data_IF_381018847303
#
_entry.id   IF_381018847303
#
_cell.length_a   1.000
_cell.length_b   1.000
_cell.length_c   1.000
_cell.angle_alpha   90.00
_cell.angle_beta   90.00
_cell.angle_gamma   90.00
#
_symmetry.space_group_name_H-M   'P 1'
#
loop_
_entity.id
_entity.type
_entity.pdbx_description
1 polymer ?
#
# COMPACT_ATOMS: atom_id res chain seq x y z
N UNK A 1 -28.62 -66.71 -5.13
CA UNK A 1 -27.51 -66.22 -6.07
C UNK A 1 -28.23 -64.59 -5.70
N UNK A 2 -27.84 -64.03 -4.33
CA UNK A 2 -28.31 -62.60 -4.02
C UNK A 2 -27.23 -61.26 -4.33
N UNK A 3 -27.13 -60.47 -4.98
CA UNK A 3 -25.93 -59.27 -5.78
C UNK A 3 -26.32 -58.32 -4.67
N UNK A 4 -25.27 -58.71 -3.87
CA UNK A 4 -25.04 -56.84 -3.20
C UNK A 4 -24.67 -55.95 -3.90
N UNK A 5 -25.51 -54.81 -4.47
CA UNK A 5 -24.92 -53.78 -5.40
C UNK A 5 -24.48 -52.91 -3.86
N UNK A 6 -23.38 -52.75 -3.51
CA UNK A 6 -23.01 -51.88 -2.46
C UNK A 6 -22.73 -50.31 -3.38
N UNK A 7 -23.58 -49.75 -3.48
CA UNK A 7 -23.69 -48.10 -3.55
C UNK A 7 -22.28 -47.22 -3.00
N UNK A 8 -21.59 -47.19 -3.22
CA UNK A 8 -20.20 -46.20 -3.13
C UNK A 8 -20.76 -45.43 -2.65
N UNK A 9 -20.82 -43.93 -1.79
CA UNK A 9 -20.99 -42.87 -2.24
C UNK A 9 -20.00 -42.31 -2.21
N UNK A 10 -19.83 -41.21 -2.56
CA UNK A 10 -18.45 -40.04 -2.97
C UNK A 10 -17.83 -39.69 -1.95
N UNK A 11 -16.75 -39.21 -1.25
CA UNK A 11 -16.13 -38.88 -0.15
C UNK A 11 -17.08 -37.43 0.16
N UNK A 12 -17.71 -37.11 0.41
CA UNK A 12 -17.83 -35.38 1.02
C UNK A 12 -16.58 -34.72 1.19
N UNK A 13 -15.92 -33.89 0.34
CA UNK A 13 -14.99 -32.80 0.36
C UNK A 13 -15.87 -31.68 1.25
N UNK A 14 -15.46 -31.78 2.84
CA UNK A 14 -15.37 -30.32 3.98
C UNK A 14 -15.23 -29.51 3.20
N UNK A 15 -15.84 -28.68 2.67
CA UNK A 15 -15.19 -27.44 2.21
C UNK A 15 -13.95 -26.75 3.61
N UNK A 16 -12.71 -26.72 3.70
CA UNK A 16 -12.45 -25.99 5.05
C UNK A 16 -13.38 -24.72 5.35
N UNK A 17 -13.78 -24.50 7.06
CA UNK A 17 -14.32 -23.59 7.35
C UNK A 17 -13.15 -22.18 7.14
N UNK A 18 -14.15 -21.16 6.57
CA UNK A 18 -13.35 -20.02 6.27
C UNK A 18 -12.70 -19.86 7.55
N UNK A 19 -11.38 -19.60 8.35
CA UNK A 19 -10.71 -18.74 9.37
C UNK A 19 -11.41 -17.51 9.42
N UNK A 20 -12.13 -17.37 10.33
CA UNK A 20 -12.53 -15.62 10.57
C UNK A 20 -11.73 -15.35 11.26
N UNK A 21 -10.32 -14.59 10.73
CA UNK A 21 -9.41 -13.83 11.39
C UNK A 21 -10.06 -12.42 11.08
N UNK A 22 -10.32 -12.20 12.50
CA UNK A 22 -10.53 -10.39 12.16
C UNK A 22 -9.68 -9.60 11.50
N UNK A 23 -10.29 -9.23 11.06
CA UNK A 23 -9.74 -8.10 9.81
C UNK A 23 -8.55 -7.37 10.57
N UNK A 24 -7.48 -6.44 10.11
CA UNK A 24 -6.26 -6.10 10.62
C UNK A 24 -7.24 -4.76 11.59
N UNK A 25 -6.57 -4.58 12.28
CA UNK A 25 -6.90 -3.32 13.22
C UNK A 25 -5.68 -2.10 13.08
N UNK A 26 -6.54 -1.00 13.46
CA UNK A 26 -5.16 0.46 12.92
C UNK A 26 -4.01 0.09 13.68
N UNK A 27 -2.76 0.72 13.71
CA UNK A 27 -1.70 0.18 14.70
C UNK A 27 -2.06 1.77 15.68
N UNK A 28 -1.53 1.42 17.13
CA UNK A 28 -1.55 2.73 17.97
C UNK A 28 -0.04 3.24 17.87
N UNK A 29 0.10 4.27 17.11
CA UNK A 29 1.79 5.08 16.48
C UNK A 29 1.72 5.82 18.00
N UNK A 30 3.16 5.67 18.65
CA UNK A 30 3.38 6.85 19.41
C UNK A 30 4.52 7.92 18.49
N UNK A 31 4.11 8.11 17.31
CA UNK A 31 5.40 8.56 16.48
C UNK A 31 5.15 10.39 16.70
N UNK A 32 6.28 10.77 16.79
CA UNK A 32 6.65 12.68 17.23
C UNK A 32 6.09 12.99 15.91
N UNK A 33 5.97 12.26 14.74
CA UNK A 33 5.82 12.94 13.29
C UNK A 33 4.05 12.69 12.97
N UNK A 34 3.64 13.76 13.37
CA UNK A 34 2.03 13.52 13.17
C UNK A 34 1.54 14.09 11.51
N UNK A 35 2.11 14.48 11.08
CA UNK A 35 1.65 13.94 9.72
C UNK A 35 1.92 12.98 9.09
N UNK A 36 2.67 11.94 9.37
CA UNK A 36 2.96 9.98 8.98
C UNK A 36 1.99 10.12 9.93
N UNK A 37 1.49 10.00 10.99
CA UNK A 37 0.42 9.61 11.45
C UNK A 37 -0.90 9.83 11.27
N UNK A 38 -0.74 10.83 10.79
CA UNK A 38 -2.25 10.96 10.29
C UNK A 38 -3.03 10.41 8.94
N UNK A 39 -1.29 10.67 7.57
CA UNK A 39 -1.59 10.28 6.45
C UNK A 39 -1.99 8.34 6.75
N UNK A 40 -1.08 7.79 7.77
CA UNK A 40 -1.33 6.77 7.61
C UNK A 40 -3.02 6.53 8.28
N UNK A 41 -3.14 6.76 9.04
CA UNK A 41 -4.81 7.19 9.87
C UNK A 41 -5.76 6.85 8.33
N UNK A 42 -5.55 8.08 7.68
CA UNK A 42 -6.13 8.44 6.47
C UNK A 42 -6.23 7.45 5.29
N UNK A 43 -5.09 7.09 5.16
CA UNK A 43 -4.87 6.02 3.80
C UNK A 43 -5.38 4.24 4.72
N UNK A 44 -5.16 3.99 6.03
CA UNK A 44 -6.00 2.90 6.62
C UNK A 44 -7.56 3.13 6.86
N UNK A 45 -7.89 4.42 7.00
CA UNK A 45 -9.14 4.35 6.54
C UNK A 45 -9.89 3.93 5.17
N UNK A 46 -8.96 4.57 4.12
CA UNK A 46 -9.54 4.41 2.63
C UNK A 46 -9.44 2.75 2.29
N UNK A 47 -8.38 2.29 2.74
CA UNK A 47 -7.86 0.84 2.67
C UNK A 47 -8.92 -0.10 3.60
N UNK A 48 -9.39 0.39 4.79
CA UNK A 48 -10.27 -0.66 5.44
C UNK A 48 -11.80 -0.83 5.12
N UNK A 49 -12.01 -0.19 4.12
CA UNK A 49 -13.73 -0.26 3.55
C UNK A 49 -13.47 -1.14 1.80
N UNK A 50 -14.60 -1.33 1.67
CA UNK A 50 -14.50 -2.22 0.51
C UNK A 50 -15.17 -0.88 -0.79
N UNK A 51 -13.80 -0.42 -1.63
CA UNK A 51 -14.04 0.56 -2.30
C UNK A 51 -13.16 0.39 -3.77
N UNK A 52 -12.93 1.04 -4.52
CA UNK A 52 -12.37 1.24 -5.77
C UNK A 52 -10.44 1.19 -5.74
N UNK A 53 -10.14 1.75 -4.43
CA UNK A 53 -8.72 1.92 -3.76
C UNK A 53 -8.26 0.78 -3.00
N UNK A 54 -8.99 0.31 -2.43
CA UNK A 54 -8.83 -1.00 -1.91
C UNK A 54 -8.99 -2.49 -2.34
N UNK A 55 -9.74 -2.26 -3.93
CA UNK A 55 -9.58 -3.19 -4.43
C UNK A 55 -8.35 -3.00 -5.69
N UNK A 56 -7.81 -2.11 -5.89
CA UNK A 56 -6.66 -1.81 -6.51
C UNK A 56 -5.73 -2.80 -5.83
N UNK A 57 -5.48 -2.80 -4.45
CA UNK A 57 -4.68 -3.01 -3.52
C UNK A 57 -4.86 -4.61 -3.25
N UNK A 58 -5.98 -5.00 -3.95
CA UNK A 58 -6.32 -6.98 -4.09
C UNK A 58 -6.92 -6.99 -2.59
N UNK A 59 -8.13 -6.06 -2.19
CA UNK A 59 -8.98 -5.80 -0.69
C UNK A 59 -8.50 -5.40 0.26
N UNK A 60 -9.40 -4.79 0.90
CA UNK A 60 -9.11 -4.12 2.10
C UNK A 60 -8.24 -5.13 3.49
N UNK A 61 -8.48 -6.42 3.66
CA UNK A 61 -7.80 -7.63 3.97
C UNK A 61 -6.04 -7.14 3.43
N UNK A 62 -5.98 -7.21 2.46
CA UNK A 62 -4.77 -7.25 1.67
C UNK A 62 -3.90 -6.10 1.96
N UNK A 63 -4.32 -4.89 1.64
CA UNK A 63 -3.83 -3.30 1.71
C UNK A 63 -3.84 -2.89 3.27
N UNK A 64 -4.81 -3.35 4.10
CA UNK A 64 -4.37 -2.93 5.79
C UNK A 64 -3.51 -3.71 5.86
N UNK A 65 -3.42 -5.19 5.78
CA UNK A 65 -2.12 -6.10 6.42
C UNK A 65 -0.90 -5.50 6.17
N UNK A 66 -0.52 -5.04 4.51
CA UNK A 66 0.42 -4.64 3.76
C UNK A 66 0.73 -3.03 4.49
N UNK A 67 0.21 -2.20 4.45
CA UNK A 67 0.11 -1.24 5.29
C UNK A 67 0.50 -1.31 6.53
N UNK A 68 -0.32 -1.62 7.11
CA UNK A 68 0.23 -2.18 9.28
C UNK A 68 2.13 -2.82 8.84
N UNK A 69 2.23 -3.58 8.24
CA UNK A 69 3.63 -4.21 8.41
C UNK A 69 4.56 -2.98 7.28
N UNK A 70 4.30 -1.98 6.91
CA UNK A 70 5.03 -1.06 6.34
C UNK A 70 5.62 -0.01 6.91
N UNK A 71 4.27 0.72 7.32
CA UNK A 71 4.48 1.87 8.17
C UNK A 71 5.31 2.39 9.45
N UNK A 72 5.45 1.12 10.40
CA UNK A 72 6.34 1.17 11.23
C UNK A 72 7.59 1.60 10.75
N UNK A 73 8.55 1.08 9.52
CA UNK A 73 9.40 1.04 8.74
C UNK A 73 9.47 2.49 8.65
N UNK A 74 8.98 3.18 8.55
CA UNK A 74 8.72 4.74 7.68
C UNK A 74 9.34 5.14 8.73
N UNK A 75 10.62 6.42 8.52
CA UNK A 75 11.12 7.23 9.00
C UNK A 75 11.14 8.68 8.66
N UNK A 76 11.09 9.91 9.16
CA UNK A 76 11.26 11.14 8.44
C UNK A 76 13.11 11.11 8.40
N UNK A 77 13.47 11.88 7.56
CA UNK A 77 15.06 12.14 6.93
C UNK A 77 15.04 12.97 6.50
N UNK A 78 15.91 13.63 6.34
CA UNK A 78 16.73 14.76 5.05
C UNK A 78 17.33 13.78 3.59
N UNK A 79 16.84 13.90 2.45
CA UNK A 79 17.30 13.73 1.42
C UNK A 79 17.41 13.93 0.37
N UNK A 80 17.72 13.86 -0.37
CA UNK A 80 18.61 14.47 -1.70
C UNK A 80 17.21 14.99 -2.14
N UNK A 81 17.41 16.02 -2.74
CA UNK A 81 16.04 17.23 -3.06
C UNK A 81 14.97 16.42 -4.21
N UNK A 82 15.48 15.53 -5.03
CA UNK A 82 14.89 14.89 -6.24
C UNK A 82 14.21 13.41 -5.37
N UNK A 83 14.33 13.27 -4.18
CA UNK A 83 13.78 12.08 -4.19
C UNK A 83 12.33 12.67 -2.33
N UNK A 84 11.19 11.58 -2.77
CA UNK A 84 10.68 12.34 -1.51
C UNK A 84 10.42 10.98 -1.06
N UNK A 85 10.97 9.93 -1.62
CA UNK A 85 10.40 8.63 -0.31
C UNK A 85 11.95 7.59 -0.59
N UNK A 86 12.25 6.90 -0.03
CA UNK A 86 13.38 5.85 -0.07
C UNK A 86 13.33 4.65 0.24
N UNK A 87 12.84 3.52 -0.23
CA UNK A 87 13.16 2.18 0.19
C UNK A 87 14.60 1.96 0.50
N UNK A 88 15.03 1.31 1.33
CA UNK A 88 16.65 0.86 1.34
C UNK A 88 16.75 -0.52 1.99
N UNK A 89 17.93 -1.44 1.69
CA UNK A 89 17.82 -2.59 2.21
C UNK A 89 17.82 -3.97 1.16
N UNK A 90 17.70 -5.07 1.89
CA UNK A 90 17.60 -5.76 0.88
C UNK A 90 15.65 -6.15 1.34
N UNK A 91 15.47 -6.17 -0.16
CA UNK A 91 13.78 -7.07 0.31
C UNK A 91 13.61 -8.48 0.46
N UNK A 92 12.48 -8.13 1.37
CA UNK A 92 12.27 -10.00 1.83
C UNK A 92 11.13 -9.85 1.26
N UNK A 93 10.65 -11.13 0.97
CA UNK A 93 9.50 -11.59 0.34
C UNK A 93 8.77 -11.99 1.53
N UNK A 94 8.05 -11.98 1.87
CA UNK A 94 6.70 -12.11 3.18
C UNK A 94 5.21 -12.88 2.72
N UNK A 95 5.27 -14.19 2.52
CA UNK A 95 4.65 -14.85 2.11
C UNK A 95 3.91 -15.74 3.11
N UNK A 96 2.48 -15.77 3.30
CA UNK A 96 1.31 -16.26 4.21
C UNK A 96 0.85 -17.33 3.29
N UNK A 97 0.89 -18.64 3.81
CA UNK A 97 0.72 -19.58 3.13
C UNK A 97 -0.99 -19.83 3.44
N UNK A 98 -1.56 -19.46 4.29
CA UNK A 98 -2.93 -19.40 4.93
C UNK A 98 -4.21 -18.53 3.85
N UNK A 99 -3.47 -17.48 3.73
CA UNK A 99 -4.02 -16.37 3.25
C UNK A 99 -3.85 -16.32 1.57
N UNK A 100 -2.46 -16.46 1.39
CA UNK A 100 -2.14 -16.93 -0.48
C UNK A 100 -1.20 -14.91 -0.16
N UNK A 101 -1.70 -14.24 1.11
CA UNK A 101 -0.91 -13.19 0.56
C UNK A 101 0.27 -13.36 0.69
N UNK A 102 1.33 -12.49 -0.57
CA UNK A 102 2.82 -12.10 -0.34
C UNK A 102 2.62 -10.63 -0.91
N UNK A 103 4.04 -10.34 -0.30
CA UNK A 103 4.28 -8.65 -0.08
C UNK A 103 5.98 -8.59 0.08
N UNK A 104 6.05 -7.67 -0.62
CA UNK A 104 7.57 -7.39 0.05
C UNK A 104 8.01 -6.38 1.10
N UNK A 105 9.21 -6.41 2.36
CA UNK A 105 9.09 -4.95 3.02
C UNK A 105 11.06 -5.37 2.64
N UNK A 106 11.75 -4.17 2.91
CA UNK A 106 12.30 -3.21 3.33
C UNK A 106 13.10 -3.20 4.20
N UNK A 107 14.04 -3.45 4.74
CA UNK A 107 14.87 -3.02 6.28
C UNK A 107 14.45 -1.66 6.78
N UNK A 108 14.32 -0.50 6.08
CA UNK A 108 14.22 0.86 6.37
C UNK A 108 13.01 1.46 4.87
N UNK A 109 12.64 2.44 5.41
CA UNK A 109 11.87 3.07 4.61
C UNK A 109 11.87 5.15 4.99
N UNK A 110 12.44 5.75 4.01
CA UNK A 110 12.43 7.25 4.17
C UNK A 110 12.06 8.43 3.63
N UNK A 111 10.77 8.78 4.20
CA UNK A 111 10.26 10.19 3.87
C UNK A 111 11.18 11.40 3.81
N UNK A 112 11.27 12.06 2.88
CA UNK A 112 12.20 13.37 2.63
C UNK A 112 11.59 14.09 3.77
N UNK A 113 12.02 14.73 4.35
CA UNK A 113 11.46 15.76 5.27
C UNK A 113 11.27 17.16 4.42
N UNK A 114 12.55 17.23 3.73
CA UNK A 114 12.25 18.27 2.84
C UNK A 114 11.18 18.50 1.75
N UNK A 115 10.94 17.23 1.56
CA UNK A 115 10.00 16.66 0.25
C UNK A 115 8.41 17.72 0.39
N UNK A 116 7.74 17.18 -0.73
CA UNK A 116 6.48 17.21 -1.15
C UNK A 116 5.36 16.75 0.11
N UNK A 117 5.51 15.32 0.90
CA UNK A 117 4.97 14.96 1.46
C UNK A 117 4.77 16.16 3.01
N UNK A 118 5.73 16.97 3.28
CA UNK A 118 5.67 17.84 4.38
C UNK A 118 5.52 19.73 3.63
N UNK A 119 5.67 19.66 2.74
CA UNK A 119 6.14 20.99 1.92
C UNK A 119 4.96 21.93 1.13
N UNK A 120 4.10 22.45 1.18
CA UNK A 120 3.69 23.03 0.30
C UNK A 120 3.94 24.00 -1.00
N UNK A 121 5.16 24.32 -0.22
CA UNK A 121 6.26 24.89 -1.75
C UNK A 121 7.50 24.63 -1.60
N UNK A 122 7.66 24.30 -3.31
CA UNK A 122 8.40 23.51 -4.18
C UNK A 122 9.28 25.23 -4.44
N UNK A 123 10.36 25.20 -3.93
CA UNK A 123 11.09 26.57 -4.71
C UNK A 123 10.69 26.60 -6.45
N UNK A 124 10.59 27.66 -6.66
CA UNK A 124 9.93 28.02 -8.07
C UNK A 124 10.66 26.95 -9.27
N UNK A 125 11.77 26.95 -8.96
CA UNK A 125 12.85 26.37 -9.61
C UNK A 125 12.37 24.63 -10.26
N UNK A 126 11.72 24.04 -9.50
CA UNK A 126 11.14 22.57 -9.33
C UNK A 126 10.04 22.10 -9.64
N UNK A 127 10.27 21.37 -10.64
CA UNK A 127 8.89 20.79 -11.70
C UNK A 127 8.14 20.38 -10.65
N UNK A 128 6.76 20.51 -10.30
CA UNK A 128 5.77 19.81 -9.38
C UNK A 128 6.51 17.63 -9.80
N UNK A 129 6.32 17.33 -8.22
CA UNK A 129 7.07 16.43 -7.85
C UNK A 129 6.18 15.19 -8.20
N UNK A 130 6.51 14.40 -9.51
CA UNK A 130 5.93 13.20 -10.04
C UNK A 130 5.03 12.23 -8.88
N UNK A 131 5.20 12.31 -7.78
CA UNK A 131 4.61 11.87 -6.84
C UNK A 131 3.49 12.43 -5.91
N UNK A 132 3.13 13.43 -6.36
CA UNK A 132 1.83 14.67 -5.74
C UNK A 132 0.42 13.97 -6.96
N UNK A 133 0.87 14.13 -8.44
CA UNK A 133 -0.26 13.85 -9.38
C UNK A 133 -0.65 15.36 -9.50
N UNK A 134 -1.91 15.55 -9.26
CA UNK A 134 -2.72 16.47 -9.36
C UNK A 134 -2.97 17.31 -7.98
N UNK A 135 -2.62 16.70 -7.34
CA UNK A 135 -2.32 17.31 -5.62
C UNK A 135 -1.08 18.24 -5.39
N UNK A 136 -1.75 19.59 -4.32
CA UNK A 136 -0.66 20.78 -3.97
C UNK A 136 0.29 19.47 -2.67
N UNK A 137 1.56 19.75 -2.77
CA UNK A 137 2.51 18.92 -1.98
C UNK A 137 1.85 19.41 -0.42
N UNK A 138 2.37 18.94 0.64
CA UNK A 138 1.95 19.27 2.05
C UNK A 138 0.59 18.84 1.97
N UNK A 139 -0.47 18.47 1.34
CA UNK A 139 -1.56 18.27 1.64
C UNK A 139 -1.72 17.17 2.53
N UNK A 140 -3.49 17.04 3.12
CA UNK A 140 -3.58 15.89 3.40
C UNK A 140 -3.76 14.38 1.78
N UNK A 141 -4.38 14.97 0.98
CA UNK A 141 -4.18 14.01 -0.56
C UNK A 141 -3.05 13.59 -0.94
N UNK A 142 -1.87 14.86 -1.17
CA UNK A 142 -0.49 14.77 -1.34
C UNK A 142 0.06 13.09 -0.57
N UNK A 143 -0.20 13.60 0.69
CA UNK A 143 0.72 12.96 2.05
C UNK A 143 0.15 11.12 1.56
N UNK A 144 -1.22 11.28 1.46
CA UNK A 144 -2.13 9.63 1.41
C UNK A 144 -1.90 9.63 0.21
N UNK A 145 -1.44 10.16 -1.45
CA UNK A 145 -1.25 9.31 -2.23
C UNK A 145 0.14 8.64 -2.40
N UNK A 146 1.39 9.65 -1.63
CA UNK A 146 2.83 9.26 -1.70
C UNK A 146 2.17 7.77 -0.93
N UNK A 147 1.92 7.55 0.20
CA UNK A 147 2.10 6.32 0.79
C UNK A 147 1.19 5.44 0.17
N UNK A 148 0.06 5.61 -0.82
CA UNK A 148 -0.27 4.70 -1.14
C UNK A 148 0.75 4.32 -2.51
N UNK A 149 1.07 5.37 -3.07
CA UNK A 149 2.43 4.54 -4.29
C UNK A 149 3.48 3.93 -3.84
N UNK A 150 4.16 4.43 -2.61
CA UNK A 150 4.91 2.96 -1.87
C UNK A 150 4.55 2.22 -1.68
N UNK A 151 2.81 2.09 -1.15
CA UNK A 151 2.42 0.74 -1.02
C UNK A 151 2.17 -0.09 -1.75
N UNK A 152 2.26 0.12 -2.96
CA UNK A 152 2.14 -0.27 -4.18
C UNK A 152 3.25 -1.02 -4.96
N UNK A 153 4.55 -0.63 -4.15
CA UNK A 153 5.41 -1.23 -4.90
C UNK A 153 5.77 -2.11 -3.78
N UNK A 154 5.41 -2.61 -3.15
CA UNK A 154 5.34 -3.70 -1.84
C UNK A 154 4.34 -4.91 -2.09
N UNK A 155 3.53 -5.07 -3.14
CA UNK A 155 1.98 -5.94 -3.20
C UNK A 155 2.61 -6.58 -4.13
N UNK A 156 2.40 -7.67 -4.05
CA UNK A 156 2.52 -8.83 -5.35
C UNK A 156 0.86 -9.36 -5.82
N UNK A 157 0.85 -9.08 -7.15
CA UNK A 157 0.10 -9.35 -7.75
C UNK A 157 -0.62 -11.06 -8.05
N UNK A 158 -1.39 -11.57 -8.67
CA UNK A 158 -1.45 -13.33 -8.94
C UNK A 158 -0.71 -13.72 -10.02
N UNK A 159 -0.35 -12.95 -10.71
CA UNK A 159 0.72 -13.37 -11.51
C UNK A 159 2.16 -12.96 -11.55
N UNK A 160 2.78 -13.04 -10.11
CA UNK A 160 3.71 -12.31 -9.63
C UNK A 160 4.67 -11.63 -9.89
N UNK A 161 4.03 -10.37 -10.19
CA UNK A 161 4.19 -9.29 -11.24
C UNK A 161 4.27 -7.85 -9.53
N UNK A 162 4.75 -7.29 -9.19
CA UNK A 162 4.42 -6.31 -8.35
C UNK A 162 3.60 -5.35 -8.36
N UNK A 163 2.43 -5.00 -8.08
CA UNK A 163 1.33 -3.95 -8.31
C UNK A 163 1.40 -2.55 -8.94
N UNK A 164 2.71 -2.01 -8.44
CA UNK A 164 3.32 -0.85 -9.52
C UNK A 164 5.02 -1.34 -9.18
N UNK A 165 5.42 -1.21 -11.12
CA UNK A 165 6.39 -1.68 -11.00
C UNK A 165 7.61 -0.40 -10.62
N UNK A 166 8.98 -1.14 -10.26
CA UNK A 166 9.87 -0.19 -9.52
C UNK A 166 10.61 0.87 -10.66
N UNK A 167 10.20 2.22 -10.09
CA UNK A 167 10.51 3.50 -10.66
C UNK A 167 11.87 3.92 -9.98
N UNK A 168 12.79 3.66 -9.20
CA UNK A 168 14.00 4.20 -8.45
C UNK A 168 13.75 5.63 -9.25
N UNK A 169 14.91 6.04 -9.73
CA UNK A 169 15.23 7.42 -10.21
C UNK A 169 14.54 7.99 -11.60
N UNK A 170 13.84 6.34 -12.10
CA UNK A 170 12.88 7.20 -13.21
C UNK A 170 11.73 7.65 -12.79
N UNK A 171 11.50 9.50 -13.12
CA UNK A 171 10.74 10.07 -12.76
C UNK A 171 9.41 9.85 -13.65
N UNK A 172 9.95 9.91 -14.88
CA UNK A 172 8.57 9.20 -15.83
C UNK A 172 7.83 8.23 -15.27
N UNK A 173 8.36 7.05 -15.27
CA UNK A 173 7.88 5.89 -14.55
C UNK A 173 7.37 6.10 -13.21
N UNK A 174 7.75 6.85 -12.15
CA UNK A 174 7.15 7.36 -10.73
C UNK A 174 5.77 7.87 -11.37
N UNK A 175 5.91 9.08 -12.21
CA UNK A 175 5.00 9.59 -12.40
C UNK A 175 3.70 9.28 -13.13
N UNK A 176 3.93 7.89 -13.72
CA UNK A 176 3.20 6.79 -14.76
C UNK A 176 2.49 6.23 -13.43
N UNK A 177 3.32 5.90 -12.26
CA UNK A 177 2.87 4.79 -10.79
C UNK A 177 1.94 5.91 -9.84
N UNK A 178 2.10 7.22 -9.85
CA UNK A 178 1.52 8.00 -9.25
C UNK A 178 -0.22 8.34 -9.74
N UNK A 179 -0.13 7.98 -11.47
CA UNK A 179 -1.04 8.52 -12.04
C UNK A 179 -2.33 7.00 -12.04
N UNK A 180 -1.41 5.89 -12.02
CA UNK A 180 -2.06 4.66 -12.04
C UNK A 180 -2.91 4.81 -10.40
N UNK A 181 -2.35 5.00 -9.52
CA UNK A 181 -2.65 5.02 -7.89
C UNK A 181 -3.87 6.00 -7.49
N UNK A 182 -3.60 7.60 -8.16
CA UNK A 182 -4.45 8.78 -7.91
C UNK A 182 -5.77 8.52 -8.88
N UNK A 183 -5.61 7.53 -9.69
CA UNK A 183 -6.69 6.97 -10.87
C UNK A 183 -7.97 5.88 -9.91
N UNK A 184 -7.08 5.10 -9.32
CA UNK A 184 -7.64 3.95 -8.54
C UNK A 184 -8.27 4.61 -7.41
N UNK A 185 -7.99 5.59 -7.02
CA UNK A 185 -7.79 5.96 -5.66
C UNK A 185 -8.99 7.27 -5.39
N UNK A 186 -9.04 7.72 -6.53
CA UNK A 186 -9.93 9.63 -6.46
C UNK A 186 -10.77 9.67 -5.73
N UNK A 187 -11.76 9.45 -5.29
CA UNK A 187 -12.91 9.07 -4.77
C UNK A 187 -12.77 9.47 -3.60
N UNK A 188 -12.17 8.82 -3.15
CA UNK A 188 -11.08 8.68 -1.43
C UNK A 188 -10.47 9.59 -1.15
N UNK A 189 -9.15 10.03 -2.38
CA UNK A 189 -8.14 11.20 -2.09
C UNK A 189 -8.68 12.65 -2.27
N UNK A 190 -9.68 12.63 -3.19
CA UNK A 190 -10.64 14.00 -3.26
C UNK A 190 -11.60 14.14 -1.78
N UNK A 191 -12.24 13.30 -0.75
CA UNK A 191 -12.77 13.37 0.60
C UNK A 191 -11.80 14.08 1.58
N UNK A 192 -10.25 13.32 1.16
CA UNK A 192 -9.78 14.05 2.58
C UNK A 192 -9.75 15.91 2.36
N UNK A 193 -10.07 16.39 3.08
CA UNK A 193 -10.07 17.95 3.44
C UNK A 193 -9.02 18.37 4.34
#
# INVERSE_FOLDING_TARGET
MQELSGEMRPPVIEKPAATSETPPQPLVFSHKDWELTQAYSDVFKILSDENTCSDFYGGPRKATTVLNSFVPLVESHRLLKELSFLMTGRPRIIHNPITGLSYRLFDKATVNSDGSFYHRRLDSLHRFPADVGSFLPGTRQARALILLHELGHLIEREDHSWLLPDDGHDGAQSARNTLLVQHACRVQLESLK
#
